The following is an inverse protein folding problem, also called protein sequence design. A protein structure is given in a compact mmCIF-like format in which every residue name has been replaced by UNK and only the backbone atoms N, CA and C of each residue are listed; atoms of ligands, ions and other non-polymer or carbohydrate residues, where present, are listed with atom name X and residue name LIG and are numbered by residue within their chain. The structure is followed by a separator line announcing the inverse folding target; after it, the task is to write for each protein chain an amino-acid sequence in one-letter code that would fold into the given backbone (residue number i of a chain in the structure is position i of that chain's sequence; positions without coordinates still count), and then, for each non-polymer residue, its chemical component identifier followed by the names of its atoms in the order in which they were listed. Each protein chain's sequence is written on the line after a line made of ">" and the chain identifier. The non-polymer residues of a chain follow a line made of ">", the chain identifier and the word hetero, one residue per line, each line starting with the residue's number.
data_IF_084046814472
#
_entry.id   IF_084046814472
#
_cell.length_a   1.000
_cell.length_b   1.000
_cell.length_c   1.000
_cell.angle_alpha   90.00
_cell.angle_beta   90.00
_cell.angle_gamma   90.00
#
_symmetry.space_group_name_H-M   'P 1'
#
loop_
_entity.id
_entity.type
_entity.pdbx_description
1 polymer ?
#
# COMPACT_ATOMS: atom_id res chain seq x y z
N UNK A 1 -18.06 6.76 14.18
CA UNK A 1 -18.27 6.34 13.66
C UNK A 1 -18.20 5.00 13.12
N UNK A 2 -19.39 3.76 13.69
CA UNK A 2 -18.90 2.12 13.51
C UNK A 2 -19.09 2.05 11.71
N UNK A 3 -18.21 0.57 11.79
CA UNK A 3 -18.40 -0.22 10.52
C UNK A 3 -19.20 -0.43 9.96
N UNK A 4 -20.55 -0.88 10.61
CA UNK A 4 -21.56 -1.01 9.83
C UNK A 4 -22.07 0.34 9.59
N UNK A 5 -22.37 1.27 10.25
CA UNK A 5 -22.42 2.62 9.59
C UNK A 5 -22.02 3.74 8.21
N UNK A 6 -20.62 2.78 7.92
CA UNK A 6 -19.51 3.25 6.39
C UNK A 6 -20.62 2.59 5.07
N UNK A 7 -21.07 3.58 4.09
CA UNK A 7 -21.91 3.43 3.11
C UNK A 7 -21.48 4.01 1.57
N UNK A 8 -19.89 4.94 2.18
CA UNK A 8 -19.59 5.46 1.01
C UNK A 8 -17.69 6.18 0.88
N UNK A 9 -17.43 5.60 0.20
CA UNK A 9 -16.01 5.86 0.45
C UNK A 9 -15.42 7.14 1.11
N UNK A 10 -16.36 8.12 1.10
CA UNK A 10 -16.31 9.37 2.58
C UNK A 10 -16.18 8.84 3.96
N UNK A 11 -16.85 7.78 3.76
CA UNK A 11 -17.16 7.63 5.47
C UNK A 11 -15.70 6.26 5.67
N UNK A 12 -15.21 5.67 4.53
CA UNK A 12 -14.02 4.90 4.79
C UNK A 12 -13.43 5.99 5.11
N UNK A 13 -13.03 7.14 4.66
CA UNK A 13 -12.06 8.31 4.99
C UNK A 13 -11.77 8.62 6.24
N UNK A 14 -13.72 8.95 6.75
CA UNK A 14 -14.05 9.33 8.23
C UNK A 14 -13.85 8.50 9.01
N UNK A 15 -14.19 6.87 9.31
CA UNK A 15 -13.94 6.11 10.11
C UNK A 15 -11.86 6.04 9.89
N UNK A 16 -10.62 5.64 8.69
CA UNK A 16 -9.69 5.61 9.22
C UNK A 16 -9.28 7.12 10.32
N UNK A 17 -9.64 8.38 9.69
CA UNK A 17 -9.22 9.52 10.46
C UNK A 17 -9.42 9.42 11.85
N UNK A 18 -10.46 8.86 12.60
CA UNK A 18 -11.09 8.71 13.58
C UNK A 18 -10.48 7.65 14.30
N UNK A 19 -9.98 6.37 13.94
CA UNK A 19 -9.82 5.00 14.27
C UNK A 19 -8.61 4.85 14.24
N UNK A 20 -8.16 4.70 13.19
CA UNK A 20 -6.80 4.56 13.05
C UNK A 20 -6.09 5.43 13.17
N UNK A 21 -4.54 5.38 13.70
CA UNK A 21 -3.04 6.08 13.67
C UNK A 21 -1.99 4.99 12.68
N UNK A 22 -0.99 6.24 12.57
CA UNK A 22 0.09 5.39 11.69
C UNK A 22 0.69 4.78 12.62
N UNK A 23 1.40 3.52 13.04
CA UNK A 23 1.67 3.06 13.78
C UNK A 23 1.77 1.53 13.42
N UNK A 24 2.39 0.46 14.21
CA UNK A 24 2.70 -0.79 14.31
C UNK A 24 2.72 -1.52 14.88
N UNK A 25 2.74 -2.94 15.13
CA UNK A 25 3.39 -3.84 15.87
C UNK A 25 4.50 -4.57 15.74
N UNK A 26 4.86 -5.18 16.82
CA UNK A 26 6.65 -6.10 16.68
C UNK A 26 5.98 -7.51 17.00
N UNK A 27 7.20 -7.89 16.95
CA UNK A 27 7.49 -9.40 17.27
C UNK A 27 6.52 -9.90 18.33
N UNK A 28 6.51 -9.11 19.49
CA UNK A 28 6.21 -9.53 20.77
C UNK A 28 5.00 -8.47 20.99
N UNK A 29 3.94 -7.93 20.16
CA UNK A 29 3.15 -7.31 20.17
C UNK A 29 3.20 -5.63 20.76
N UNK A 30 4.00 -5.29 21.07
CA UNK A 30 4.15 -3.87 21.27
C UNK A 30 3.90 -2.75 20.24
N UNK A 31 3.25 -2.06 20.78
CA UNK A 31 2.43 -1.05 19.77
C UNK A 31 3.28 0.00 19.91
N UNK A 32 3.83 0.74 18.43
CA UNK A 32 5.21 1.64 17.76
C UNK A 32 4.12 3.08 17.63
N UNK A 33 3.94 3.58 18.04
CA UNK A 33 2.88 4.92 17.64
C UNK A 33 3.97 6.33 17.28
N UNK A 34 4.24 6.22 15.96
CA UNK A 34 5.21 7.86 15.32
C UNK A 34 6.60 7.47 16.07
N UNK A 35 6.83 6.34 15.52
CA UNK A 35 8.32 5.62 16.19
C UNK A 35 8.33 4.49 15.31
N UNK A 36 9.73 4.82 14.16
CA UNK A 36 10.11 4.05 13.23
C UNK A 36 11.48 3.06 13.22
N UNK A 37 11.92 3.46 15.18
CA UNK A 37 13.08 2.87 15.00
C UNK A 37 13.03 1.13 15.27
N UNK A 38 14.04 0.64 14.99
CA UNK A 38 13.77 -0.87 15.06
C UNK A 38 12.45 -1.57 13.97
N UNK A 39 11.79 -0.71 13.38
CA UNK A 39 11.15 -1.07 12.36
C UNK A 39 11.14 -2.19 11.48
N UNK A 40 12.34 -1.91 10.61
CA UNK A 40 12.75 -3.49 9.88
C UNK A 40 12.94 -4.00 10.32
N UNK A 41 13.46 -4.41 11.51
CA UNK A 41 13.85 -5.58 12.06
C UNK A 41 12.34 -6.84 12.91
N UNK A 42 11.74 -5.60 13.33
CA UNK A 42 10.86 -6.10 14.84
C UNK A 42 9.35 -6.18 13.80
N UNK A 43 9.23 -5.07 13.17
CA UNK A 43 7.70 -5.24 12.11
C UNK A 43 7.30 -6.41 12.03
N UNK A 44 6.17 -6.49 12.10
CA UNK A 44 5.14 -8.03 11.94
C UNK A 44 3.81 -7.00 11.14
N UNK A 45 3.36 -7.77 10.29
CA UNK A 45 2.23 -7.06 9.55
C UNK A 45 0.71 -7.67 10.23
N UNK A 46 0.00 -7.25 10.66
CA UNK A 46 -1.22 -7.20 11.45
C UNK A 46 -2.81 -7.88 10.60
N UNK A 47 -3.38 -8.54 11.31
CA UNK A 47 -4.12 -8.45 10.47
C UNK A 47 -5.46 -7.90 10.52
N UNK A 48 -6.47 -7.61 10.14
CA UNK A 48 -7.70 -6.43 9.64
C UNK A 48 -8.14 -6.15 11.21
N UNK A 49 -8.32 -7.56 12.12
CA UNK A 49 -8.99 -7.64 13.13
C UNK A 49 -7.90 -6.67 14.34
N UNK A 50 -6.54 -7.11 14.14
CA UNK A 50 -5.41 -6.67 15.12
C UNK A 50 -5.51 -5.33 14.65
N UNK A 51 -5.45 -4.83 13.37
CA UNK A 51 -5.52 -3.01 13.00
C UNK A 51 -6.73 -2.48 13.28
N UNK A 52 -7.55 -3.28 13.31
CA UNK A 52 -8.76 -2.49 14.36
C UNK A 52 -8.72 -2.82 15.68
N UNK A 53 -8.47 -3.32 16.32
CA UNK A 53 -8.20 -3.75 17.87
C UNK A 53 -7.50 -2.70 18.67
N UNK A 54 -6.08 -2.67 17.80
CA UNK A 54 -5.08 -1.71 18.86
C UNK A 54 -5.00 -0.06 18.05
N UNK A 55 -6.14 -0.19 16.52
CA UNK A 55 -6.35 1.35 16.02
C UNK A 55 -5.34 2.07 14.99
N UNK A 56 -4.20 0.93 15.01
CA UNK A 56 -2.83 1.78 14.03
C UNK A 56 -2.65 0.49 13.32
N UNK A 57 -1.82 0.86 12.35
CA UNK A 57 -1.45 0.30 11.39
C UNK A 57 -0.28 1.03 10.06
N UNK A 58 0.63 0.53 9.29
CA UNK A 58 1.62 1.47 8.17
C UNK A 58 0.76 1.39 7.21
N UNK A 59 0.87 1.77 5.98
CA UNK A 59 0.64 2.22 4.52
C UNK A 59 0.21 0.30 4.14
N UNK A 60 0.68 -0.16 4.75
CA UNK A 60 0.17 -1.73 4.22
C UNK A 60 -0.88 -2.27 4.93
N UNK A 61 -0.98 -2.28 6.27
CA UNK A 61 -2.40 -2.56 6.74
C UNK A 61 -3.61 -1.54 6.74
N UNK A 62 -3.48 -0.23 6.53
CA UNK A 62 -4.13 0.85 6.42
C UNK A 62 -4.82 0.92 4.91
N UNK A 63 -4.14 0.40 3.96
CA UNK A 63 -4.55 0.11 2.51
C UNK A 63 -5.16 -0.86 2.17
N UNK A 64 -5.16 -2.35 3.08
CA UNK A 64 -5.72 -3.92 2.96
C UNK A 64 -7.29 -3.21 3.80
N UNK A 65 -6.84 -2.50 5.25
CA UNK A 65 -8.49 -2.14 5.56
C UNK A 65 -9.48 -1.62 4.41
N UNK A 66 -8.97 -0.35 4.19
CA UNK A 66 -10.17 0.28 3.25
C UNK A 66 -9.88 -0.14 1.82
N UNK A 67 -8.99 -1.24 1.39
CA UNK A 67 -9.76 -2.18 0.26
C UNK A 67 -10.69 -3.24 0.68
N UNK A 68 -10.49 -3.43 1.60
CA UNK A 68 -11.40 -4.50 2.46
C UNK A 68 -13.52 -3.83 2.99
N UNK A 69 -12.87 -2.53 3.13
CA UNK A 69 -14.17 -1.66 3.71
C UNK A 69 -14.76 -1.42 1.90
N UNK A 70 -13.85 -1.54 1.06
CA UNK A 70 -14.14 -0.95 -0.08
C UNK A 70 -14.89 -1.81 -0.93
N UNK A 71 -14.35 -3.49 -0.58
CA UNK A 71 -15.21 -4.76 -1.42
C UNK A 71 -16.62 -4.91 -0.48
N UNK A 72 -16.51 -4.92 0.62
CA UNK A 72 -17.87 -4.60 1.23
C UNK A 72 -19.18 -3.76 1.11
N UNK A 73 -18.66 -2.58 0.20
CA UNK A 73 -19.25 -1.46 -0.54
C UNK A 73 -19.75 -1.93 -1.87
N UNK A 74 -18.76 -3.16 -2.29
CA UNK A 74 -19.19 -3.60 -3.20
C UNK A 74 -18.66 -2.93 -4.65
N UNK A 75 -17.59 -2.09 -3.91
CA UNK A 75 -16.81 -1.49 -4.96
C UNK A 75 -15.24 -1.57 -5.14
N UNK A 76 -15.49 -1.98 -6.43
CA UNK A 76 -13.87 -2.49 -7.43
C UNK A 76 -12.99 -1.45 -7.13
N UNK A 77 -12.08 -2.23 -6.14
CA UNK A 77 -10.71 -1.34 -5.89
C UNK A 77 -9.50 -2.38 -6.40
N UNK A 78 -8.04 -1.62 -6.12
CA UNK A 78 -6.77 -2.19 -6.37
C UNK A 78 -6.02 -1.82 -5.11
N UNK A 79 -5.32 -2.32 -4.64
CA UNK A 79 -4.27 -2.50 -3.99
C UNK A 79 -2.74 -2.52 -4.50
N UNK A 80 -2.31 -0.76 -4.18
CA UNK A 80 -0.66 -1.03 -5.01
C UNK A 80 0.74 -0.93 -4.06
N UNK A 81 1.52 -1.29 -4.52
CA UNK A 81 2.51 -0.71 -3.74
C UNK A 81 3.95 0.02 -4.39
N UNK A 82 3.64 1.27 -4.66
CA UNK A 82 5.57 1.96 -5.22
C UNK A 82 6.87 2.03 -3.89
N UNK A 83 7.99 1.54 -4.43
CA UNK A 83 9.38 1.60 -4.27
C UNK A 83 9.79 2.41 -4.28
N UNK A 84 10.73 3.32 -3.81
CA UNK A 84 11.55 4.11 -4.20
C UNK A 84 12.81 4.20 -3.61
N UNK A 85 14.38 4.12 -4.29
CA UNK A 85 15.11 4.50 -3.39
C UNK A 85 15.69 5.50 -3.59
N UNK A 86 16.02 5.70 -1.90
CA UNK A 86 17.24 7.00 -2.37
C UNK A 86 18.63 7.08 -2.70
N UNK A 87 19.06 8.18 -2.77
CA UNK A 87 20.83 7.67 -3.19
C UNK A 87 21.03 7.20 -4.83
N UNK A 88 22.58 7.28 -4.34
CA UNK A 88 23.09 7.22 -5.94
C UNK A 88 23.51 5.39 -5.90
N UNK A 89 23.14 4.42 -5.18
CA UNK A 89 24.09 3.48 -5.40
C UNK A 89 22.23 2.49 -5.24
N UNK A 90 22.41 1.62 -6.39
CA UNK A 90 21.12 0.99 -6.68
C UNK A 90 21.77 -0.61 -5.85
N UNK A 91 23.01 -0.81 -5.67
CA UNK A 91 23.31 -2.07 -5.62
C UNK A 91 23.20 -2.00 -3.56
N UNK A 92 23.05 -1.03 -3.02
CA UNK A 92 22.70 -1.21 -1.42
C UNK A 92 21.24 -1.27 -1.32
N UNK A 93 20.52 -2.04 -1.63
CA UNK A 93 19.20 -1.97 -1.67
C UNK A 93 18.00 -2.06 -0.27
N UNK A 94 18.71 -2.21 0.54
CA UNK A 94 18.24 -2.93 1.98
C UNK A 94 18.29 -1.83 2.76
N UNK A 95 19.15 -0.57 2.38
CA UNK A 95 18.91 0.48 3.65
C UNK A 95 18.54 1.43 3.39
N UNK A 96 18.14 2.03 2.16
CA UNK A 96 17.50 2.92 1.47
C UNK A 96 15.99 3.02 0.59
N UNK A 97 15.50 1.88 0.59
CA UNK A 97 13.85 2.18 0.50
C UNK A 97 12.61 2.66 0.92
N UNK A 98 11.96 3.11 0.58
CA UNK A 98 10.59 3.52 0.75
C UNK A 98 10.00 3.34 -0.02
N UNK A 99 8.76 2.55 0.83
CA UNK A 99 7.96 1.87 0.60
C UNK A 99 6.54 2.59 0.77
N UNK A 100 5.43 3.11 -0.02
CA UNK A 100 3.96 3.49 0.17
C UNK A 100 2.80 2.17 -0.38
N UNK A 101 2.17 1.65 0.27
CA UNK A 101 0.99 1.13 -0.09
C UNK A 101 0.16 2.51 -0.68
N UNK A 102 -0.67 2.01 -1.59
CA UNK A 102 -2.01 2.67 -1.78
C UNK A 102 -3.29 2.24 -2.42
N UNK A 103 -4.56 2.27 -2.14
CA UNK A 103 -5.67 1.65 -2.73
C UNK A 103 -6.54 3.10 -4.06
N UNK A 104 -6.88 2.28 -5.44
CA UNK A 104 -7.32 2.52 -6.05
C UNK A 104 -8.55 1.78 -6.33
N UNK A 105 -9.81 3.21 -6.01
CA UNK A 105 -11.16 2.03 -6.12
C UNK A 105 -11.61 3.03 -7.59
N UNK A 106 -12.60 2.03 -8.05
CA UNK A 106 -13.44 2.50 -9.33
C UNK A 106 -14.76 2.73 -9.47
N UNK A 107 -15.32 4.26 -9.50
CA UNK A 107 -16.63 4.53 -9.22
C UNK A 107 -17.27 5.30 -10.49
N UNK A 108 -18.24 5.41 -10.92
CA UNK A 108 -18.61 5.96 -12.13
C UNK A 108 -17.90 6.08 -13.71
N UNK A 109 -16.68 5.28 -13.98
CA UNK A 109 -16.17 5.28 -14.71
C UNK A 109 -14.89 6.24 -14.79
N UNK A 110 -14.56 6.44 -13.31
CA UNK A 110 -13.52 7.35 -12.94
C UNK A 110 -12.68 6.78 -11.89
N UNK A 111 -11.59 6.75 -11.55
CA UNK A 111 -10.57 5.98 -10.51
C UNK A 111 -9.89 7.49 -9.45
N UNK A 112 -10.44 6.71 -8.20
CA UNK A 112 -10.05 7.34 -7.08
C UNK A 112 -9.05 6.60 -6.27
N UNK A 113 -8.47 7.56 -5.58
CA UNK A 113 -7.48 6.88 -4.51
C UNK A 113 -8.16 7.54 -2.98
N UNK A 114 -8.57 6.80 -1.72
CA UNK A 114 -8.14 7.17 -0.64
C UNK A 114 -6.74 7.11 -0.07
N UNK A 115 -6.15 8.31 0.12
CA UNK A 115 -5.21 8.37 0.73
C UNK A 115 -5.19 8.97 2.51
N UNK A 116 -4.97 7.89 3.69
CA UNK A 116 -4.91 8.09 5.09
C UNK A 116 -3.60 8.20 5.46
N UNK A 117 -2.84 7.07 5.18
CA UNK A 117 -1.12 6.47 5.70
C UNK A 117 -0.75 8.14 5.53
N UNK A 118 -0.03 8.66 4.32
CA UNK A 118 0.08 10.19 3.98
C UNK A 118 -0.31 10.84 4.57
N UNK A 119 -0.20 11.14 6.19
CA UNK A 119 -0.69 12.42 6.66
C UNK A 119 -0.30 14.00 6.07
N UNK A 120 0.41 13.93 5.20
CA UNK A 120 0.09 15.49 4.55
C UNK A 120 -0.17 15.37 3.49
N UNK A 121 -1.10 14.19 2.94
CA UNK A 121 -1.85 13.94 1.56
C UNK A 121 -3.33 13.08 1.85
N UNK A 122 -3.71 13.59 3.31
CA UNK A 122 -5.12 12.86 3.81
C UNK A 122 -5.95 13.17 3.14
N UNK A 123 -6.52 12.59 2.36
CA UNK A 123 -7.93 13.08 1.36
C UNK A 123 -8.58 11.88 0.17
N UNK A 124 -9.30 12.28 -0.93
CA UNK A 124 -9.97 11.43 -2.21
C UNK A 124 -9.45 12.06 -2.88
N UNK A 125 -8.74 11.74 -3.81
CA UNK A 125 -8.01 12.52 -5.02
C UNK A 125 -8.37 11.31 -6.00
N UNK A 126 -9.87 12.10 -7.74
CA UNK A 126 -9.94 11.67 -8.32
C UNK A 126 -9.00 11.84 -10.10
N UNK A 127 -8.91 10.83 -10.54
CA UNK A 127 -7.79 10.71 -11.90
C UNK A 127 -8.58 10.36 -13.25
N UNK A 128 -8.34 10.57 -13.94
CA UNK A 128 -9.08 10.13 -15.55
C UNK A 128 -8.97 8.68 -15.69
N UNK A 129 -7.97 8.30 -15.38
CA UNK A 129 -8.01 6.67 -15.36
C UNK A 129 -6.80 5.86 -14.20
N UNK A 130 -6.37 4.69 -14.55
CA UNK A 130 -5.39 3.61 -13.90
C UNK A 130 -4.16 4.42 -13.79
N UNK A 131 -3.83 4.16 -15.17
CA UNK A 131 -2.15 4.81 -15.63
C UNK A 131 -1.49 6.45 -15.42
N UNK A 132 -2.77 7.72 -15.30
CA UNK A 132 -2.43 8.68 -14.39
C UNK A 132 -2.65 8.41 -13.06
N UNK A 133 -2.97 7.41 -12.08
CA UNK A 133 -3.33 7.84 -10.52
C UNK A 133 -1.85 7.29 -10.45
N UNK A 134 -1.80 6.16 -10.91
CA UNK A 134 -0.52 5.68 -10.50
C UNK A 134 0.85 6.11 -10.84
N UNK A 135 1.10 6.66 -12.05
CA UNK A 135 2.19 7.20 -12.21
C UNK A 135 2.30 8.53 -11.26
N UNK A 136 1.45 9.75 -11.33
CA UNK A 136 1.45 10.46 -10.35
C UNK A 136 1.21 10.69 -8.69
N UNK A 137 0.96 9.29 -8.58
CA UNK A 137 1.25 9.00 -7.46
C UNK A 137 2.71 8.12 -6.82
N UNK A 138 3.48 7.79 -7.97
CA UNK A 138 4.73 7.21 -7.88
C UNK A 138 5.87 8.36 -8.05
N UNK A 139 5.24 9.41 -8.90
CA UNK A 139 6.15 10.67 -9.08
C UNK A 139 6.48 11.49 -7.99
N UNK A 140 5.16 11.44 -7.09
CA UNK A 140 5.14 11.96 -5.61
C UNK A 140 5.90 11.64 -5.02
N UNK A 141 6.46 10.16 -4.74
CA UNK A 141 7.40 9.59 -3.88
C UNK A 141 8.89 9.85 -4.35
N UNK A 142 8.68 9.48 -5.54
CA UNK A 142 10.56 9.63 -6.49
C UNK A 142 10.99 11.06 -5.68
N UNK A 143 9.90 12.08 -5.88
CA UNK A 143 10.33 13.34 -5.87
C UNK A 143 10.81 13.44 -4.30
N UNK A 144 9.52 12.83 -3.50
CA UNK A 144 9.68 12.95 -2.08
C UNK A 144 11.08 12.34 -1.53
N UNK A 145 11.81 11.73 -2.08
CA UNK A 145 13.01 9.94 -1.50
C UNK A 145 13.86 11.36 -2.51
N UNK A 146 13.76 12.28 -3.52
CA UNK A 146 14.86 12.29 -3.96
C UNK A 146 15.59 10.67 -4.82
N UNK A 147 14.80 10.17 -5.20
CA UNK A 147 15.34 8.61 -5.11
C UNK A 147 14.80 8.72 -7.13
N UNK A 148 14.59 7.22 -6.90
CA UNK A 148 14.30 6.44 -8.36
C UNK A 148 13.33 5.07 -7.88
N UNK A 149 12.38 5.05 -8.48
CA UNK A 149 11.32 3.73 -8.71
C UNK A 149 11.14 2.54 -9.01
N UNK A 150 11.31 2.02 -8.58
CA UNK A 150 10.94 0.69 -8.71
C UNK A 150 9.60 0.38 -9.66
N UNK A 151 9.64 -0.27 -10.78
CA UNK A 151 7.88 -0.86 -11.27
C UNK A 151 7.00 -0.80 -9.83
N UNK A 152 5.80 -0.07 -10.19
CA UNK A 152 5.13 -0.49 -9.58
C UNK A 152 3.76 -1.79 -9.38
N UNK A 153 3.62 -2.39 -8.23
CA UNK A 153 3.30 -3.64 -7.84
C UNK A 153 2.39 -3.07 -7.33
N UNK A 154 1.14 -4.25 -8.64
CA UNK A 154 -0.44 -4.23 -7.72
C UNK A 154 0.17 -5.89 -6.83
N UNK A 155 -0.63 -5.73 -5.57
CA UNK A 155 -0.41 -7.20 -4.77
C UNK A 155 -2.08 -6.91 -4.72
N UNK A 156 -3.09 -8.29 -3.65
CA UNK A 156 -3.67 -8.79 -3.55
C UNK A 156 -4.04 -8.92 -1.77
N UNK A 157 -3.21 -9.52 -1.40
CA UNK A 157 -3.41 -9.79 0.26
C UNK A 157 -1.80 -9.43 0.83
N UNK A 158 -2.94 -9.31 2.09
CA UNK A 158 -1.71 -9.09 3.31
C UNK A 158 -1.75 -10.20 4.25
N UNK A 159 -1.24 -11.26 4.46
CA UNK A 159 -1.09 -12.01 5.37
C UNK A 159 -0.58 -11.67 6.46
N UNK A 160 -0.89 -11.79 7.97
CA UNK A 160 -0.53 -11.71 8.93
C UNK A 160 0.73 -12.25 9.56
N UNK A 161 1.64 -11.54 10.33
CA UNK A 161 2.37 -11.69 10.78
C UNK A 161 4.08 -12.46 9.90
N UNK A 162 3.66 -11.35 8.64
CA UNK A 162 5.33 -11.22 7.96
C UNK A 162 5.93 -10.24 8.18
N UNK A 163 6.90 -10.51 8.58
CA UNK A 163 7.63 -9.46 8.22
C UNK A 163 8.21 -8.65 7.70
N UNK A 164 8.88 -7.52 7.24
CA UNK A 164 8.92 -6.02 6.61
C UNK A 164 9.63 -6.66 5.19
N UNK A 165 10.67 -7.52 5.63
CA UNK A 165 11.20 -8.43 4.38
C UNK A 165 10.57 -9.44 3.69
N UNK A 166 9.67 -10.30 4.53
CA UNK A 166 8.36 -11.86 3.83
C UNK A 166 7.71 -10.83 3.37
N UNK A 167 7.13 -9.42 3.69
CA UNK A 167 6.58 -8.68 3.11
C UNK A 167 7.52 -8.08 1.53
N UNK A 168 8.11 -7.64 1.57
CA UNK A 168 8.76 -7.11 0.39
C UNK A 168 8.78 -8.46 -0.26
N UNK A 169 9.39 -9.41 0.03
CA UNK A 169 10.11 -10.73 -1.08
C UNK A 169 8.68 -11.25 -1.53
N UNK A 170 7.34 -11.30 -0.81
CA UNK A 170 5.83 -11.16 -1.51
C UNK A 170 5.47 -10.36 -3.23
N UNK A 171 5.89 -8.92 -2.61
CA UNK A 171 6.24 -7.89 -3.63
C UNK A 171 7.21 -7.90 -4.79
N UNK A 172 8.15 -8.89 -4.38
CA UNK A 172 9.16 -8.84 -5.54
C UNK A 172 8.78 -10.23 -6.32
N UNK A 173 7.82 -11.23 -5.70
CA UNK A 173 7.90 -12.31 -6.68
C UNK A 173 6.35 -11.73 -7.28
N UNK A 174 5.54 -10.90 -7.41
CA UNK A 174 4.56 -10.61 -7.76
C UNK A 174 5.16 -9.81 -9.46
N UNK A 175 6.17 -8.86 -9.21
CA UNK A 175 6.99 -8.28 -10.10
C UNK A 175 7.37 -9.76 -11.20
N UNK A 176 8.10 -10.15 -10.35
CA UNK A 176 8.68 -11.42 -11.45
C UNK A 176 7.73 -12.24 -12.20
N UNK A 177 6.94 -13.07 -11.30
CA UNK A 177 5.60 -13.08 -12.20
C UNK A 177 4.93 -12.33 -13.29
N UNK A 178 4.54 -11.44 -13.09
CA UNK A 178 4.52 -10.19 -14.34
C UNK A 178 5.30 -10.07 -14.83
N UNK A 179 6.54 -10.06 -15.07
CA UNK A 179 7.55 -9.58 -16.15
C UNK A 179 7.62 -11.12 -17.22
N UNK A 180 7.74 -12.74 -16.22
CA UNK A 180 7.12 -14.12 -16.75
C UNK A 180 6.06 -14.07 -17.75
N UNK A 181 4.88 -13.54 -17.68
CA UNK A 181 3.89 -13.28 -17.74
C UNK A 181 3.91 -12.47 -19.58
N UNK A 182 4.60 -11.38 -19.17
CA UNK A 182 4.47 -9.97 -20.33
C UNK A 182 5.42 -11.36 -21.63
N UNK A 183 6.92 -11.44 -20.91
CA UNK A 183 8.05 -12.74 -22.05
C UNK A 183 7.43 -13.60 -22.64
N UNK A 184 6.31 -14.82 -22.10
CA UNK A 184 5.32 -15.20 -22.68
C UNK A 184 4.72 -15.56 -23.62
N UNK A 185 4.17 -13.65 -23.52
CA UNK A 185 3.52 -13.17 -24.64
C UNK A 185 4.03 -12.78 -25.74
N UNK A 186 5.36 -12.36 -25.62
CA UNK A 186 6.22 -12.23 -26.63
C UNK A 186 6.85 -13.71 -27.54
N UNK A 187 7.08 -14.62 -26.42
CA UNK A 187 7.77 -15.75 -26.75
C UNK A 187 7.11 -16.57 -28.16
N UNK A 188 5.71 -16.21 -28.34
CA UNK A 188 4.88 -16.76 -29.32
C UNK A 188 4.53 -16.51 -30.64
N UNK A 189 5.37 -15.25 -31.11
CA UNK A 189 5.72 -15.14 -32.13
C UNK A 189 6.78 -14.94 -33.28
N UNK A 190 7.42 -16.40 -32.93
CA UNK A 190 8.67 -16.66 -33.97
C UNK A 190 8.51 -18.38 -34.46
N UNK A 191 7.58 -18.24 -35.07
CA UNK A 191 7.39 -19.43 -36.18
C UNK A 191 6.23 -19.35 -37.23
#
# INVERSE_FOLDING_TARGET
>A
MKIEEIKTPEDILEFMKNNIKYGWLDIDDEEHIGNMKNFRKLYRTSSIEETLEHGIGTCIEQVYLMSKLLDRLNIKNKMFCTRVYEGKDFNNLEAEEHMHCFVLYYLNGKVYQIEHPNWEKVGIYEFENEENAVNEINDYYVKMAEGKSRPITQFFEVEPNLSFKDFNNYINELDEKKIKIKWGLYGRKIL
#
